data_IF_510803888130
#
_entry.id   IF_510803888130
#
_cell.length_a   1.000
_cell.length_b   1.000
_cell.length_c   1.000
_cell.angle_alpha   90.00
_cell.angle_beta   90.00
_cell.angle_gamma   90.00
#
_symmetry.space_group_name_H-M   'P 1'
#
loop_
_entity.id
_entity.type
_entity.pdbx_description
1 polymer ?
#
# COMPACT_ATOMS: atom_id res chain seq x y z
N UNK A 1 33.83 8.39 -39.25
CA UNK A 1 32.71 8.93 -38.11
C UNK A 1 32.03 8.34 -37.80
N UNK A 2 32.00 7.82 -36.26
CA UNK A 2 31.18 6.80 -35.77
C UNK A 2 29.81 6.76 -35.72
N UNK A 3 28.94 5.93 -36.63
CA UNK A 3 27.43 5.55 -36.16
C UNK A 3 27.16 5.36 -33.84
N UNK A 4 26.70 6.05 -33.69
CA UNK A 4 25.81 6.16 -32.50
C UNK A 4 24.63 5.05 -32.78
N UNK A 5 24.38 4.25 -32.61
CA UNK A 5 23.02 3.48 -32.57
C UNK A 5 22.68 3.70 -31.27
N UNK A 6 21.25 4.23 -30.89
CA UNK A 6 20.83 4.10 -29.51
C UNK A 6 19.99 2.73 -28.90
N UNK A 7 20.92 2.20 -27.71
CA UNK A 7 20.37 0.60 -27.35
C UNK A 7 18.98 1.05 -26.33
N UNK A 8 18.23 0.57 -27.09
CA UNK A 8 16.78 0.02 -26.31
C UNK A 8 17.43 -0.66 -25.13
N UNK A 9 17.63 0.44 -24.30
CA UNK A 9 16.99 0.28 -22.22
C UNK A 9 16.08 -1.01 -22.32
N UNK A 10 16.14 -1.86 -22.30
CA UNK A 10 15.36 -2.77 -21.87
C UNK A 10 15.04 -2.46 -20.18
N UNK A 11 13.85 -2.56 -20.39
CA UNK A 11 13.08 -2.50 -18.40
C UNK A 11 13.28 -3.77 -17.67
N UNK A 12 14.41 -4.29 -17.48
CA UNK A 12 14.86 -5.38 -17.11
C UNK A 12 14.61 -4.91 -15.80
N UNK A 13 13.62 -6.20 -14.93
CA UNK A 13 14.41 -7.03 -13.59
C UNK A 13 14.84 -6.30 -12.87
N UNK A 14 14.13 -5.41 -11.74
CA UNK A 14 15.21 -5.54 -10.60
C UNK A 14 15.14 -6.27 -9.83
N UNK A 15 16.31 -7.12 -10.07
CA UNK A 15 16.69 -7.66 -8.96
C UNK A 15 17.43 -7.55 -7.59
N UNK A 16 16.66 -7.82 -6.90
CA UNK A 16 16.84 -8.01 -5.06
C UNK A 16 18.35 -8.35 -4.87
N UNK A 17 19.31 -7.67 -4.68
CA UNK A 17 20.54 -7.62 -4.59
C UNK A 17 20.28 -7.25 -2.70
N UNK A 18 20.55 -8.54 -2.30
CA UNK A 18 20.82 -8.91 -0.70
C UNK A 18 22.24 -8.27 -0.48
N UNK A 19 22.65 -7.21 -0.07
CA UNK A 19 23.73 -7.27 0.66
C UNK A 19 23.71 -8.19 2.30
N UNK A 20 24.71 -9.05 2.40
CA UNK A 20 24.30 -9.90 3.44
C UNK A 20 25.83 -8.65 4.43
N UNK A 21 25.30 -7.87 5.32
CA UNK A 21 25.99 -7.51 6.48
C UNK A 21 25.08 -8.02 8.14
N UNK A 22 25.38 -8.81 8.51
CA UNK A 22 25.06 -9.02 9.65
C UNK A 22 25.89 -8.10 10.39
N UNK A 23 24.67 -6.98 11.08
CA UNK A 23 25.17 -6.21 11.46
C UNK A 23 24.27 -5.69 12.51
N UNK A 24 24.28 -5.26 14.19
CA UNK A 24 23.27 -5.90 15.25
C UNK A 24 22.45 -5.49 14.91
N UNK A 25 20.74 -6.01 15.00
CA UNK A 25 19.70 -5.18 15.18
C UNK A 25 19.73 -4.04 16.09
N UNK A 26 20.62 -3.24 16.14
CA UNK A 26 20.05 -1.82 16.61
C UNK A 26 18.77 -1.41 16.24
N UNK A 27 17.67 -1.63 17.16
CA UNK A 27 16.25 -1.05 16.85
C UNK A 27 16.40 0.47 16.24
N UNK A 28 16.56 0.14 14.80
CA UNK A 28 16.09 1.57 14.05
C UNK A 28 14.49 1.90 14.64
N UNK A 29 14.75 2.50 15.48
CA UNK A 29 13.37 3.33 15.84
C UNK A 29 12.35 3.61 14.56
N UNK A 30 11.16 3.07 13.89
CA UNK A 30 10.40 3.49 12.80
C UNK A 30 10.42 4.90 13.53
N UNK A 31 10.55 5.45 12.08
CA UNK A 31 10.56 7.06 11.68
C UNK A 31 8.83 7.40 11.70
N UNK A 32 8.27 8.41 12.74
CA UNK A 32 6.90 8.49 12.43
C UNK A 32 6.98 10.24 11.88
N UNK A 33 6.56 10.01 10.43
CA UNK A 33 6.73 11.20 9.78
C UNK A 33 5.42 12.20 9.55
N UNK A 34 4.23 11.28 9.80
CA UNK A 34 3.06 11.99 9.87
C UNK A 34 2.38 11.89 11.41
N UNK A 35 3.38 11.44 12.37
CA UNK A 35 2.47 11.69 14.04
C UNK A 35 1.20 11.61 14.00
N UNK A 36 0.73 10.23 13.38
CA UNK A 36 -0.42 9.59 13.59
C UNK A 36 -0.51 9.09 14.64
N UNK A 37 -1.67 9.90 16.02
CA UNK A 37 -1.49 8.96 17.16
C UNK A 37 -1.96 7.05 17.09
N UNK A 38 -1.08 6.85 17.35
CA UNK A 38 -1.37 5.29 17.55
C UNK A 38 -1.91 4.21 18.61
N UNK A 39 -2.53 2.92 18.44
CA UNK A 39 -2.21 2.58 17.16
C UNK A 39 -3.56 2.80 16.68
N UNK A 40 -3.98 3.04 15.63
CA UNK A 40 -5.12 2.62 14.72
C UNK A 40 -5.77 1.57 14.71
N UNK A 41 -7.20 2.06 14.69
CA UNK A 41 -8.72 1.10 14.69
C UNK A 41 -9.33 0.79 13.38
N UNK A 42 -9.11 -0.58 12.66
CA UNK A 42 -10.22 -1.07 12.05
C UNK A 42 -10.61 -2.15 11.95
N UNK A 43 -11.82 -2.30 11.77
CA UNK A 43 -12.82 -3.55 11.65
C UNK A 43 -12.37 -4.71 13.03
N UNK A 44 -11.87 -4.23 14.46
CA UNK A 44 -12.10 -4.86 15.30
C UNK A 44 -10.61 -4.89 15.41
N UNK A 45 -9.81 -4.54 14.62
CA UNK A 45 -8.04 -4.89 14.78
C UNK A 45 -6.98 -3.52 15.13
N UNK A 46 -6.17 -3.78 15.99
CA UNK A 46 -5.21 -2.40 16.22
C UNK A 46 -4.02 -2.77 15.48
N UNK A 47 -3.88 -1.86 15.15
CA UNK A 47 -2.61 -1.27 13.55
C UNK A 47 -1.60 -0.65 14.08
N UNK A 48 -0.24 -1.13 14.67
CA UNK A 48 0.88 -0.73 15.25
C UNK A 48 1.54 -0.33 14.60
N UNK A 49 2.33 1.43 14.44
CA UNK A 49 3.17 1.79 13.34
C UNK A 49 4.55 0.70 13.02
N UNK A 50 4.97 0.06 12.31
CA UNK A 50 5.86 -1.34 12.35
C UNK A 50 7.00 -0.28 11.40
N UNK A 51 6.22 0.54 10.04
CA UNK A 51 7.57 0.54 8.94
C UNK A 51 6.93 2.02 8.54
N UNK A 52 8.03 3.14 8.14
CA UNK A 52 7.87 4.22 7.53
C UNK A 52 9.21 4.25 6.69
N UNK A 53 8.57 5.08 5.84
CA UNK A 53 9.36 5.80 4.68
C UNK A 53 9.10 7.24 4.23
N UNK A 54 10.02 7.58 3.33
CA UNK A 54 9.87 8.93 3.15
C UNK A 54 10.97 9.07 1.38
N UNK A 55 10.66 8.32 0.67
CA UNK A 55 11.79 8.58 -0.66
C UNK A 55 11.65 9.51 -1.12
N UNK A 56 10.51 10.76 -1.40
CA UNK A 56 10.57 12.16 -2.16
C UNK A 56 10.38 12.81 -1.37
N UNK A 57 10.47 14.22 -1.58
CA UNK A 57 9.76 15.37 -0.36
C UNK A 57 8.81 15.60 -0.61
N UNK A 58 7.69 14.90 -1.22
CA UNK A 58 6.29 14.86 -1.96
C UNK A 58 5.80 13.88 -1.39
N UNK A 59 6.07 12.42 -0.83
CA UNK A 59 5.44 10.97 -0.59
C UNK A 59 6.38 10.61 1.19
N UNK A 60 4.99 10.25 1.47
CA UNK A 60 5.52 9.58 2.85
C UNK A 60 4.49 8.13 2.72
N UNK A 61 4.93 7.59 3.51
CA UNK A 61 4.57 5.68 3.61
C UNK A 61 4.59 5.44 4.83
N UNK A 62 3.59 5.18 5.28
CA UNK A 62 3.53 4.37 6.62
C UNK A 62 2.68 2.85 6.49
N UNK A 63 3.66 1.82 7.16
CA UNK A 63 2.88 0.76 7.43
C UNK A 63 2.37 0.47 9.00
N UNK A 64 1.44 -0.15 8.99
CA UNK A 64 1.01 -0.61 10.36
C UNK A 64 0.33 -2.06 10.46
N UNK A 65 0.81 -2.98 11.30
CA UNK A 65 0.54 -4.28 11.20
C UNK A 65 -0.18 -4.83 13.01
N UNK A 66 -0.78 -5.99 12.82
CA UNK A 66 -1.00 -5.87 14.38
C UNK A 66 -0.26 -6.56 14.94
N UNK A 67 -0.04 -6.54 16.42
CA UNK A 67 0.46 -7.08 17.34
C UNK A 67 1.38 -8.59 16.84
N UNK A 68 2.14 -8.93 16.87
CA UNK A 68 3.51 -9.93 16.14
C UNK A 68 3.28 -10.18 14.90
N UNK A 69 2.62 -9.42 14.22
CA UNK A 69 3.25 -9.82 12.97
C UNK A 69 4.45 -8.11 12.21
N UNK A 70 4.73 -8.49 10.93
CA UNK A 70 5.84 -7.39 10.32
C UNK A 70 5.83 -7.44 9.03
N UNK A 71 6.18 -6.17 8.67
CA UNK A 71 5.74 -5.96 7.18
C UNK A 71 6.54 -6.99 6.22
N UNK A 72 7.78 -7.28 6.57
CA UNK A 72 7.99 -8.58 5.27
C UNK A 72 7.02 -9.53 5.17
N UNK A 73 6.66 -10.02 6.63
CA UNK A 73 5.59 -11.23 6.14
C UNK A 73 4.42 -10.83 7.38
N UNK A 74 3.39 -10.70 6.56
CA UNK A 74 1.79 -10.00 7.47
C UNK A 74 0.37 -10.88 6.63
N UNK A 75 0.00 -10.84 7.28
CA UNK A 75 -1.85 -11.60 6.68
C UNK A 75 -2.71 -10.24 6.81
N UNK A 76 -2.47 -8.90 7.67
CA UNK A 76 -2.88 -7.81 7.65
C UNK A 76 -2.82 -7.04 7.61
N UNK A 77 -2.83 -5.61 7.04
CA UNK A 77 -1.90 -4.25 7.26
C UNK A 77 -2.33 -3.45 6.74
N UNK A 78 -2.38 -2.16 7.61
CA UNK A 78 -2.93 -0.73 7.54
C UNK A 78 -1.85 -0.16 6.72
N UNK A 79 -2.40 0.59 6.13
CA UNK A 79 -1.52 1.82 5.51
C UNK A 79 -1.60 2.99 5.39
N UNK A 80 -0.97 3.90 5.17
CA UNK A 80 -0.98 5.19 5.45
C UNK A 80 0.14 5.87 3.64
N UNK A 81 -0.90 6.15 2.95
CA UNK A 81 0.54 6.94 1.90
C UNK A 81 -0.04 8.44 1.38
N UNK A 82 0.82 9.41 2.10
CA UNK A 82 0.31 10.79 1.80
C UNK A 82 1.09 11.12 0.38
N UNK A 83 0.46 11.81 -0.48
CA UNK A 83 1.00 12.64 -1.41
C UNK A 83 0.93 14.01 -1.45
N UNK A 84 1.64 14.92 -0.78
CA UNK A 84 1.98 16.16 -0.69
C UNK A 84 1.76 16.80 -1.95
N UNK A 85 0.94 17.06 -2.49
CA UNK A 85 1.00 17.69 -3.86
C UNK A 85 -0.66 18.64 -4.41
N UNK A 86 -0.28 20.16 -3.54
CA UNK A 86 -1.68 20.57 -4.23
C UNK A 86 -2.85 20.09 -5.50
N UNK A 87 -2.06 19.80 -6.44
CA UNK A 87 -2.46 19.68 -7.62
C UNK A 87 -3.10 18.12 -8.32
N UNK A 88 -2.84 17.24 -6.75
CA UNK A 88 -3.01 15.84 -7.26
C UNK A 88 -4.32 15.66 -6.35
N UNK A 89 -5.21 14.90 -6.60
CA UNK A 89 -6.94 14.36 -6.56
C UNK A 89 -7.04 12.44 -6.58
N UNK A 90 -8.09 12.74 -5.51
CA UNK A 90 -8.49 11.30 -5.25
C UNK A 90 -8.62 10.64 -6.68
N UNK A 91 -9.53 11.28 -7.07
CA UNK A 91 -10.02 11.29 -9.03
C UNK A 91 -8.56 10.48 -9.83
N UNK A 92 -7.71 11.33 -9.65
CA UNK A 92 -6.35 11.04 -10.79
C UNK A 92 -5.57 9.81 -10.11
N UNK A 93 -5.42 9.44 -8.93
CA UNK A 93 -4.74 8.90 -7.90
C UNK A 93 -5.44 7.60 -7.83
N UNK A 94 -6.82 7.52 -8.41
CA UNK A 94 -7.47 6.45 -8.22
C UNK A 94 -7.29 5.18 -9.64
N UNK A 95 -7.52 6.81 -10.79
CA UNK A 95 -6.79 6.30 -12.59
C UNK A 95 -5.95 5.72 -12.53
N UNK A 96 -4.50 6.24 -12.04
CA UNK A 96 -2.99 6.03 -11.42
C UNK A 96 -3.38 4.11 -11.19
N UNK A 97 -3.59 3.65 -10.17
CA UNK A 97 -4.02 2.51 -9.99
C UNK A 97 -4.42 1.75 -10.83
N UNK A 98 -5.88 2.09 -11.14
CA UNK A 98 -6.43 1.31 -12.32
C UNK A 98 -5.86 1.35 -13.42
N UNK A 99 -4.89 2.30 -14.28
CA UNK A 99 -4.42 1.93 -14.92
C UNK A 99 -3.40 0.69 -15.16
N UNK A 100 -2.44 0.90 -13.82
CA UNK A 100 -1.34 -0.39 -13.10
C UNK A 100 -1.85 -1.57 -13.31
N UNK A 101 -3.13 -1.59 -12.43
CA UNK A 101 -3.92 -3.05 -12.76
C UNK A 101 -4.31 -3.64 -13.44
N UNK A 102 -4.58 -2.80 -14.72
CA UNK A 102 -5.23 -3.10 -15.73
C UNK A 102 -3.93 -3.61 -16.71
N UNK A 103 -2.72 -3.16 -17.06
CA UNK A 103 -1.61 -3.44 -17.38
C UNK A 103 -1.00 -4.71 -16.78
N UNK A 104 -1.44 -4.87 -15.23
CA UNK A 104 -0.72 -5.90 -14.59
C UNK A 104 -1.80 -7.19 -15.11
N UNK A 105 -3.06 -7.17 -15.56
CA UNK A 105 -3.88 -8.25 -15.98
C UNK A 105 -3.21 -9.16 -17.03
N UNK A 106 -2.54 -8.84 -17.82
CA UNK A 106 -1.14 -9.39 -19.13
C UNK A 106 -0.37 -10.58 -18.63
N UNK A 107 0.02 -10.48 -16.84
CA UNK A 107 0.81 -10.99 -16.71
C UNK A 107 0.29 -11.86 -15.13
N UNK A 108 -0.66 -11.07 -14.53
CA UNK A 108 -1.66 -11.79 -13.35
C UNK A 108 -2.72 -11.95 -13.91
N UNK A 109 -3.03 -13.23 -13.74
CA UNK A 109 -4.62 -13.77 -14.05
C UNK A 109 -5.47 -13.34 -12.65
N UNK A 110 -5.21 -13.11 -11.84
CA UNK A 110 -5.63 -12.96 -10.13
C UNK A 110 -5.86 -11.87 -10.16
N UNK A 111 -5.40 -10.81 -10.43
CA UNK A 111 -5.69 -9.17 -11.08
C UNK A 111 -7.40 -9.06 -11.05
N UNK A 112 -8.52 -9.05 -10.33
CA UNK A 112 -9.02 -8.39 -10.39
C UNK A 112 -9.85 -6.94 -9.59
N UNK A 113 -10.47 -6.35 -10.02
CA UNK A 113 -10.64 -4.76 -9.20
C UNK A 113 -12.32 -4.24 -9.27
N UNK A 114 -12.81 -3.09 -8.69
CA UNK A 114 -14.15 -2.73 -8.66
C UNK A 114 -13.74 -1.19 -8.14
N UNK A 115 -13.59 -0.17 -9.57
CA UNK A 115 -12.92 1.16 -8.11
C UNK A 115 -14.72 1.83 -8.02
N UNK A 116 -14.69 2.77 -7.21
CA UNK A 116 -16.03 3.62 -6.98
C UNK A 116 -15.08 4.81 -6.19
N UNK A 117 -16.16 5.83 -7.57
CA UNK A 117 -15.50 7.24 -7.14
C UNK A 117 -16.45 8.17 -6.55
N UNK A 118 -16.88 9.40 -5.54
CA UNK A 118 -17.72 9.89 -5.25
C UNK A 118 -18.24 10.70 -6.48
N UNK A 119 -19.50 11.07 -6.09
CA UNK A 119 -20.40 11.71 -6.84
C UNK A 119 -19.31 13.30 -7.36
N UNK A 120 -19.08 13.88 -6.20
CA UNK A 120 -17.93 15.10 -6.03
C UNK A 120 -16.72 15.13 -6.35
N UNK A 121 -16.90 13.58 -6.79
CA UNK A 121 -15.41 13.33 -7.00
C UNK A 121 -13.82 13.85 -6.11
N UNK A 122 -14.07 13.94 -4.89
CA UNK A 122 -13.52 13.94 -3.68
C UNK A 122 -13.00 12.50 -2.63
N UNK A 123 -13.70 12.03 -3.20
CA UNK A 123 -13.66 10.87 -2.78
C UNK A 123 -13.25 9.56 -3.40
N UNK A 124 -12.34 8.39 -3.37
CA UNK A 124 -11.98 7.20 -4.23
C UNK A 124 -11.92 6.10 -3.32
N UNK A 125 -12.93 5.08 -3.58
CA UNK A 125 -12.39 3.78 -3.02
C UNK A 125 -11.85 2.52 -4.53
N UNK A 126 -11.17 2.08 -3.91
CA UNK A 126 -10.44 1.09 -4.57
C UNK A 126 -10.76 -0.49 -3.98
N UNK A 127 -11.47 -1.91 -4.46
CA UNK A 127 -11.62 -2.85 -4.16
C UNK A 127 -10.31 -3.51 -4.92
N UNK A 128 -9.23 -4.34 -4.96
CA UNK A 128 -8.97 -5.05 -5.81
C UNK A 128 -7.77 -6.08 -5.10
N UNK A 129 -7.74 -7.10 -5.78
CA UNK A 129 -6.57 -8.66 -5.85
C UNK A 129 -5.85 -8.38 -6.70
N UNK A 130 -4.71 -8.85 -6.51
CA UNK A 130 -3.82 -9.18 -6.90
C UNK A 130 -2.48 -10.27 -6.88
N UNK A 131 -1.58 -11.32 -7.36
CA UNK A 131 -0.68 -12.19 -7.32
C UNK A 131 0.58 -11.73 -7.25
N UNK A 132 1.58 -12.37 -6.49
CA UNK A 132 2.86 -12.40 -6.97
C UNK A 132 3.59 -13.71 -6.67
N UNK A 133 4.85 -13.77 -6.75
CA UNK A 133 5.53 -15.06 -6.41
C UNK A 133 6.66 -14.62 -5.43
N UNK A 134 7.05 -15.45 -4.29
CA UNK A 134 8.20 -14.60 -3.66
C UNK A 134 9.68 -15.27 -3.99
N UNK A 135 10.51 -15.08 -3.11
CA UNK A 135 11.89 -15.49 -3.67
C UNK A 135 12.34 -16.86 -4.15
N UNK A 136 11.25 -17.57 -3.42
CA UNK A 136 11.35 -19.38 -3.25
C UNK A 136 10.36 -19.65 -4.08
N UNK A 137 9.68 -19.13 -4.93
CA UNK A 137 8.95 -19.46 -5.90
C UNK A 137 7.24 -19.88 -6.02
N UNK A 138 7.03 -19.62 -4.27
CA UNK A 138 5.67 -19.41 -3.70
C UNK A 138 4.87 -18.83 -4.21
N UNK A 139 3.26 -18.81 -4.81
CA UNK A 139 2.11 -18.03 -4.76
C UNK A 139 2.52 -17.02 -3.49
N UNK A 140 1.89 -16.15 -3.51
CA UNK A 140 1.61 -15.04 -3.09
C UNK A 140 0.19 -14.50 -3.48
N UNK A 141 -1.01 -14.29 -2.47
CA UNK A 141 -2.51 -13.54 -3.23
C UNK A 141 -2.62 -12.46 -2.16
N UNK A 142 -2.66 -11.36 -2.74
CA UNK A 142 -3.22 -10.03 -2.01
C UNK A 142 -4.19 -9.95 -2.47
N UNK A 143 -5.50 -9.25 -1.31
CA UNK A 143 -6.60 -8.58 -1.37
C UNK A 143 -6.07 -7.50 -0.54
N UNK A 144 -6.97 -6.18 -1.47
CA UNK A 144 -6.31 -4.42 -0.97
C UNK A 144 -7.67 -3.66 -0.87
N UNK A 145 -7.87 -3.10 -0.21
CA UNK A 145 -8.96 -1.81 -0.33
C UNK A 145 -8.53 -0.78 -0.15
N UNK A 146 -8.29 0.27 -0.97
CA UNK A 146 -7.50 1.45 -0.76
C UNK A 146 -8.55 2.90 -1.01
N UNK A 147 -9.23 3.51 0.27
CA UNK A 147 -9.68 4.78 0.29
C UNK A 147 -8.64 5.77 0.08
N UNK A 148 -9.02 7.08 -0.91
CA UNK A 148 -8.16 8.24 -1.25
C UNK A 148 -9.02 9.30 -0.69
N UNK A 149 -8.72 9.96 0.29
CA UNK A 149 -9.27 11.61 0.46
C UNK A 149 -8.31 12.74 0.17
N UNK A 150 -8.88 14.01 0.69
CA UNK A 150 -8.20 15.19 0.25
C UNK A 150 -7.18 14.67 1.95
N UNK A 151 -6.10 15.01 2.12
CA UNK A 151 -5.03 15.80 2.54
C UNK A 151 -5.28 15.71 4.42
N UNK A 152 -5.65 15.75 5.49
CA UNK A 152 -5.90 16.23 6.53
C UNK A 152 -4.79 17.68 6.63
N UNK A 153 -3.78 17.25 6.18
CA UNK A 153 -2.52 18.44 6.36
C UNK A 153 -2.72 19.92 5.08
N UNK A 154 -3.95 19.72 4.39
CA UNK A 154 -4.43 20.71 3.85
C UNK A 154 -4.01 20.77 2.18
N UNK A 155 -3.18 20.45 1.93
CA UNK A 155 -2.39 19.42 0.32
C UNK A 155 -1.98 17.90 0.12
N UNK A 156 -2.72 18.30 -0.91
CA UNK A 156 -2.47 16.32 -1.73
C UNK A 156 -3.76 15.55 -1.24
N UNK A 157 -3.62 14.21 -1.48
CA UNK A 157 -3.90 13.17 -1.03
C UNK A 157 -3.74 12.22 0.05
N UNK A 158 -4.18 11.81 0.83
CA UNK A 158 -3.87 10.88 1.69
C UNK A 158 -4.74 9.16 1.00
N UNK A 159 -4.03 8.19 0.60
CA UNK A 159 -4.45 6.91 0.50
C UNK A 159 -4.12 6.14 1.62
N UNK A 160 -5.18 5.86 2.48
CA UNK A 160 -5.46 4.70 3.72
C UNK A 160 -6.10 3.38 2.84
N UNK A 161 -4.88 2.30 3.17
CA UNK A 161 -4.88 1.27 2.33
C UNK A 161 -5.08 -0.21 3.30
N UNK A 162 -6.23 -0.83 3.46
CA UNK A 162 -6.29 -1.94 4.04
C UNK A 162 -6.22 -3.28 2.89
N UNK A 163 -4.78 -4.20 3.64
CA UNK A 163 -4.18 -5.42 2.75
C UNK A 163 -4.70 -6.54 3.54
N UNK A 164 -4.62 -7.36 2.71
CA UNK A 164 -4.44 -9.18 3.68
C UNK A 164 -3.93 -9.95 2.35
N UNK A 165 -3.26 -10.85 3.44
CA UNK A 165 -1.63 -11.52 2.15
C UNK A 165 -2.26 -12.85 2.53
N UNK A 166 -1.66 -13.80 2.06
CA UNK A 166 -1.48 -14.53 2.29
C UNK A 166 -0.82 -16.06 1.12
N UNK A 167 0.11 -16.56 1.96
CA UNK A 167 1.06 -17.48 1.53
C UNK A 167 1.12 -19.11 0.89
N UNK A 168 1.19 -19.16 -0.40
CA UNK A 168 0.99 -20.43 -0.75
C UNK A 168 -0.34 -21.19 -0.40
N UNK A 169 -0.78 -22.40 -1.31
CA UNK A 169 -2.30 -22.89 -1.65
C UNK A 169 -3.17 -22.61 -1.05
N UNK A 170 -2.53 -23.16 0.72
CA UNK A 170 -3.82 -23.64 2.02
C UNK A 170 -3.98 -22.46 2.48
N UNK A 171 -3.35 -20.97 2.65
CA UNK A 171 -3.37 -19.72 2.88
C UNK A 171 -4.36 -19.14 2.48
N UNK A 172 -3.78 -19.31 0.98
CA UNK A 172 -4.86 -18.30 -0.17
C UNK A 172 -5.88 -18.90 -0.65
N UNK A 173 -6.30 -20.62 -0.26
CA UNK A 173 -7.84 -20.63 -0.01
C UNK A 173 -8.70 -20.27 0.87
N UNK A 174 -7.85 -20.49 2.37
CA UNK A 174 -8.29 -19.64 3.88
C UNK A 174 -9.08 -18.18 3.38
N UNK A 175 -7.91 -17.28 3.03
CA UNK A 175 -8.55 -15.93 2.83
C UNK A 175 -9.52 -15.95 1.68
N UNK A 176 -9.51 -16.53 0.31
CA UNK A 176 -10.83 -16.51 -0.21
C UNK A 176 -12.05 -16.84 0.48
N UNK A 177 -11.93 -17.99 1.26
CA UNK A 177 -12.88 -18.37 2.20
C UNK A 177 -13.30 -17.02 3.24
N UNK A 178 -12.74 -16.52 3.65
CA UNK A 178 -12.72 -15.16 4.68
C UNK A 178 -13.02 -14.27 3.91
N UNK A 179 -12.74 -13.70 2.77
CA UNK A 179 -12.92 -12.84 1.85
C UNK A 179 -14.40 -12.92 1.57
N UNK A 180 -15.05 -14.16 1.07
CA UNK A 180 -16.46 -14.06 1.21
C UNK A 180 -17.15 -13.71 2.17
N UNK A 181 -16.96 -13.97 3.06
CA UNK A 181 -17.88 -13.70 4.17
C UNK A 181 -17.68 -11.91 4.78
N UNK A 182 -16.23 -11.49 4.57
CA UNK A 182 -15.66 -10.34 5.54
C UNK A 182 -15.57 -8.97 4.37
N UNK A 183 -15.33 -9.41 3.09
CA UNK A 183 -14.59 -8.20 2.29
C UNK A 183 -15.92 -7.16 2.15
N UNK A 184 -17.10 -6.93 1.92
CA UNK A 184 -18.42 -5.80 1.92
C UNK A 184 -18.12 -5.12 3.36
N UNK A 185 -17.97 -5.84 4.90
CA UNK A 185 -17.73 -5.17 6.30
C UNK A 185 -16.64 -4.17 6.24
N UNK A 186 -15.42 -4.87 5.58
CA UNK A 186 -14.14 -4.47 5.63
C UNK A 186 -13.78 -3.16 4.69
N UNK A 187 -14.52 -2.93 3.74
CA UNK A 187 -14.60 -2.36 2.62
C UNK A 187 -15.33 -0.82 3.43
N UNK A 188 -16.51 -1.60 4.15
CA UNK A 188 -17.45 -0.52 5.04
C UNK A 188 -16.43 0.17 5.97
N UNK A 189 -16.32 -0.61 7.09
CA UNK A 189 -15.22 -0.24 7.62
C UNK A 189 -14.40 0.90 7.40
N UNK A 190 -13.59 0.28 6.10
CA UNK A 190 -12.46 1.54 5.43
C UNK A 190 -13.27 2.41 4.88
N UNK A 191 -14.29 2.69 4.31
CA UNK A 191 -14.85 3.94 3.87
C UNK A 191 -15.70 4.34 5.23
N UNK A 192 -15.73 4.07 6.09
CA UNK A 192 -16.68 4.62 7.47
C UNK A 192 -14.90 5.03 8.49
N UNK A 193 -14.29 4.77 7.98
CA UNK A 193 -12.87 5.35 8.97
C UNK A 193 -12.47 6.65 9.33
N UNK A 194 -12.41 7.05 10.03
CA UNK A 194 -12.33 8.11 10.30
C UNK A 194 -10.68 8.93 9.56
N UNK A 195 -11.13 10.03 8.90
CA UNK A 195 -9.20 10.53 8.02
C UNK A 195 -8.56 10.35 9.28
N UNK A 196 -7.20 10.17 9.81
CA UNK A 196 -6.72 10.34 11.28
C UNK A 196 -6.03 11.68 10.44
N UNK A 197 -5.68 12.42 12.22
CA UNK A 197 -5.48 13.88 12.11
C UNK A 197 -3.58 13.21 11.83
N UNK A 198 -3.80 13.93 11.09
CA UNK A 198 -1.74 14.05 10.99
C UNK A 198 -1.09 15.02 10.58
N UNK A 199 0.31 15.50 11.47
CA UNK A 199 0.99 16.58 10.52
C UNK A 199 2.25 15.82 10.42
N UNK A 200 3.22 16.60 9.59
CA UNK A 200 3.99 16.20 8.79
C UNK A 200 5.56 17.22 9.65
N UNK A 201 6.11 15.75 10.09
CA UNK A 201 7.22 15.91 11.07
C UNK A 201 8.43 17.32 9.90
N UNK A 202 9.07 18.13 10.60
CA UNK A 202 10.18 18.81 9.89
C UNK A 202 10.91 18.14 9.83
N UNK A 203 11.53 18.06 8.78
CA UNK A 203 13.39 17.80 8.21
C UNK A 203 14.31 18.34 9.46
N UNK A 204 14.82 17.89 9.53
CA UNK A 204 15.78 17.81 10.71
C UNK A 204 17.14 18.07 9.79
N UNK A 205 17.46 19.05 9.50
CA UNK A 205 18.92 19.21 8.37
C UNK A 205 19.88 18.23 8.94
#
# INVERSE_FOLDING_TARGET
>A
MRMIVRPLLRMGLYALLCVTAAAAAAGQQTKDYLTVPGPLQLAGAAYHLAWSSHPRPDFYKHEYVPQGQNVERYQSMLMLDLLDDRSATPEQLLGIKVAELERRKATDPVVHYTPLLSESKDQALLDFVLSATDAEGNTIVEWNAYRYVPSPAGHGVLMIGLSRRAYGDTEIRALFAQLKAARARDIEALAAMPVPALKLRAETP
#
